data_IF_128802455788
#
_entry.id   IF_128802455788
#
_cell.length_a   1.000
_cell.length_b   1.000
_cell.length_c   1.000
_cell.angle_alpha   90.00
_cell.angle_beta   90.00
_cell.angle_gamma   90.00
#
_symmetry.space_group_name_H-M   'P 1'
#
loop_
_entity.id
_entity.type
_entity.pdbx_description
1 polymer ?
#
# COMPACT_ATOMS: atom_id res chain seq x y z
N UNK A 1 -20.15 -12.33 -8.21
CA UNK A 1 -20.89 -11.44 -7.46
C UNK A 1 -21.53 -10.79 -8.35
N UNK A 2 -22.91 -10.29 -7.92
CA UNK A 2 -23.57 -9.76 -9.07
C UNK A 2 -23.71 -8.14 -8.22
N UNK A 3 -23.80 -6.77 -8.63
CA UNK A 3 -23.98 -5.49 -8.60
C UNK A 3 -24.75 -5.41 -7.28
N UNK A 4 -25.73 -6.47 -6.76
CA UNK A 4 -26.78 -6.03 -5.77
C UNK A 4 -25.90 -6.63 -4.27
N UNK A 5 -25.49 -7.69 -4.54
CA UNK A 5 -24.24 -8.87 -3.50
C UNK A 5 -23.18 -7.62 -3.54
N UNK A 6 -22.67 -7.13 -3.95
CA UNK A 6 -21.12 -6.20 -3.90
C UNK A 6 -21.92 -4.89 -3.51
N UNK A 7 -22.83 -4.33 -3.75
CA UNK A 7 -23.47 -3.05 -2.79
C UNK A 7 -23.68 -3.19 -1.67
N UNK A 8 -25.02 -4.21 -1.35
CA UNK A 8 -25.22 -5.07 0.15
C UNK A 8 -23.92 -4.94 0.98
N UNK A 9 -22.74 -5.46 0.56
CA UNK A 9 -21.42 -5.56 1.51
C UNK A 9 -20.57 -4.53 1.12
N UNK A 10 -20.43 -3.54 0.58
CA UNK A 10 -19.66 -2.48 0.16
C UNK A 10 -20.18 -1.25 -0.05
N UNK A 11 -19.90 0.02 0.99
CA UNK A 11 -20.05 0.95 0.58
C UNK A 11 -19.50 1.59 -0.64
N UNK A 12 -20.24 2.77 -1.29
CA UNK A 12 -19.31 3.58 -2.26
C UNK A 12 -17.82 4.62 -1.10
N UNK A 13 -16.69 3.91 -1.70
CA UNK A 13 -15.53 4.82 -1.22
C UNK A 13 -15.05 3.74 -0.29
N UNK A 14 -14.99 2.28 -1.08
CA UNK A 14 -14.34 0.87 -0.34
C UNK A 14 -12.95 0.66 -1.23
N UNK A 15 -12.11 0.67 -0.32
CA UNK A 15 -10.41 0.80 -0.97
C UNK A 15 -10.56 -0.51 -1.70
N UNK A 16 -10.25 -0.32 -2.91
CA UNK A 16 -10.13 -1.50 -3.67
C UNK A 16 -8.49 -1.37 -4.65
N UNK A 17 -8.43 -2.94 -5.10
CA UNK A 17 -7.24 -2.75 -5.78
C UNK A 17 -7.91 -3.67 -7.55
N UNK A 18 -8.18 -2.49 -8.55
CA UNK A 18 -8.56 -2.42 -9.70
C UNK A 18 -7.58 -2.62 -10.93
N UNK A 19 -8.78 -3.66 -11.75
CA UNK A 19 -7.78 -4.07 -12.49
C UNK A 19 -8.36 -3.57 -14.33
N UNK A 20 -7.89 -2.06 -14.67
CA UNK A 20 -8.98 -2.00 -15.99
C UNK A 20 -8.60 -2.52 -17.01
N UNK A 21 -7.36 -3.04 -17.75
CA UNK A 21 -7.20 -3.87 -18.73
C UNK A 21 -7.44 -4.95 -18.32
N UNK A 22 -6.50 -5.84 -17.71
CA UNK A 22 -6.72 -7.45 -17.26
C UNK A 22 -6.08 -7.88 -16.02
N UNK A 23 -6.70 -8.95 -15.59
CA UNK A 23 -5.70 -9.03 -14.20
C UNK A 23 -4.52 -9.47 -14.22
N UNK A 24 -3.45 -9.71 -13.24
CA UNK A 24 -2.09 -9.96 -13.23
C UNK A 24 -1.44 -11.38 -13.67
N UNK A 25 -2.90 -12.47 -12.96
CA UNK A 25 -2.62 -13.89 -13.00
C UNK A 25 -1.97 -13.94 -15.05
N UNK A 26 -3.20 -13.38 -16.18
CA UNK A 26 -3.32 -13.58 -17.28
C UNK A 26 -1.85 -12.64 -17.55
N UNK A 27 -1.72 -11.33 -16.95
CA UNK A 27 -1.41 -10.21 -18.14
C UNK A 27 -0.14 -9.68 -16.55
N UNK A 28 0.78 -10.20 -16.42
CA UNK A 28 1.55 -9.54 -15.37
C UNK A 28 2.19 -7.96 -14.92
N UNK A 29 2.35 -7.54 -16.39
CA UNK A 29 2.38 -5.89 -16.90
C UNK A 29 1.18 -5.20 -16.70
N UNK A 30 0.07 -5.66 -17.04
CA UNK A 30 -1.14 -4.50 -16.94
C UNK A 30 -1.01 -3.39 -15.90
N UNK A 31 -1.87 -2.68 -16.19
CA UNK A 31 -2.18 -1.35 -15.39
C UNK A 31 -2.75 -1.72 -13.61
N UNK A 32 -2.72 -1.81 -13.09
CA UNK A 32 -3.26 -1.69 -11.61
C UNK A 32 -2.85 -0.46 -10.40
N UNK A 33 -4.59 -0.29 -10.32
CA UNK A 33 -4.99 0.78 -9.48
C UNK A 33 -5.14 0.19 -7.96
N UNK A 34 -4.58 0.92 -7.53
CA UNK A 34 -5.23 0.86 -5.74
C UNK A 34 -5.65 2.37 -6.11
N UNK A 35 -7.00 2.10 -5.51
CA UNK A 35 -7.72 3.56 -5.60
C UNK A 35 -9.59 2.98 -4.46
N UNK A 36 -10.37 3.52 -4.51
CA UNK A 36 -11.80 3.65 -4.19
C UNK A 36 -12.50 3.35 -4.95
N UNK A 37 -13.87 2.69 -4.68
CA UNK A 37 -14.95 2.92 -5.83
C UNK A 37 -15.53 4.04 -5.23
N UNK A 38 -15.59 5.11 -6.58
CA UNK A 38 -16.75 5.85 -6.63
C UNK A 38 -18.01 5.91 -7.18
N UNK A 39 -18.67 5.02 -6.75
CA UNK A 39 -20.50 4.73 -7.26
C UNK A 39 -20.04 3.44 -6.76
N UNK A 40 -21.59 3.14 -6.50
CA UNK A 40 -22.91 1.87 -6.75
C UNK A 40 -22.13 1.08 -8.02
N UNK A 41 -22.27 -0.02 -7.76
CA UNK A 41 -22.14 -1.17 -8.62
C UNK A 41 -23.12 -1.11 -9.23
N UNK A 42 -23.12 -1.55 -10.44
CA UNK A 42 -24.49 -1.30 -11.56
C UNK A 42 -24.05 -2.63 -12.41
N UNK A 43 -25.03 -3.55 -13.00
CA UNK A 43 -25.38 -4.41 -14.04
C UNK A 43 -25.26 -3.94 -16.10
N UNK A 44 -24.23 -3.54 -16.61
CA UNK A 44 -24.18 -3.29 -17.81
C UNK A 44 -25.65 -4.38 -19.02
N UNK A 45 -26.14 -3.58 -20.03
CA UNK A 45 -27.02 -4.15 -20.74
C UNK A 45 -26.93 -5.50 -21.34
N UNK A 46 -25.90 -6.19 -21.40
CA UNK A 46 -25.14 -7.62 -21.28
C UNK A 46 -25.25 -7.90 -20.13
N UNK A 47 -25.27 -8.06 -18.89
CA UNK A 47 -25.31 -8.83 -18.13
C UNK A 47 -23.89 -8.63 -17.17
N UNK A 48 -22.99 -7.96 -17.47
CA UNK A 48 -21.70 -7.66 -16.90
C UNK A 48 -21.90 -6.79 -15.82
N UNK A 49 -21.37 -7.35 -14.39
CA UNK A 49 -21.73 -6.08 -13.35
C UNK A 49 -20.44 -5.12 -13.10
N UNK A 50 -20.07 -4.16 -13.13
CA UNK A 50 -19.29 -2.98 -13.28
C UNK A 50 -19.74 -2.20 -12.26
N UNK A 51 -18.21 -1.89 -11.56
CA UNK A 51 -18.32 -0.34 -10.68
C UNK A 51 -17.42 1.28 -11.06
N UNK A 52 -17.37 1.91 -10.76
CA UNK A 52 -16.57 3.02 -10.92
C UNK A 52 -15.64 3.41 -9.55
N UNK A 53 -14.22 3.74 -10.37
CA UNK A 53 -13.18 3.84 -9.67
C UNK A 53 -12.42 5.34 -9.87
N UNK A 54 -11.88 5.78 -8.36
CA UNK A 54 -10.99 7.09 -8.59
C UNK A 54 -9.61 6.96 -9.45
N UNK A 55 -9.75 7.91 -10.22
CA UNK A 55 -8.57 8.10 -10.98
C UNK A 55 -8.60 6.87 -12.56
N UNK A 56 -9.59 6.70 -12.97
CA UNK A 56 -10.14 5.85 -13.64
C UNK A 56 -12.01 6.10 -14.57
N UNK A 57 -11.41 6.52 -15.90
CA UNK A 57 -12.72 6.71 -16.52
C UNK A 57 -13.55 5.63 -16.73
N UNK A 58 -14.71 5.07 -16.48
CA UNK A 58 -15.73 3.88 -17.31
C UNK A 58 -15.68 3.29 -16.38
N UNK A 59 -16.36 2.28 -16.02
CA UNK A 59 -16.92 1.08 -15.15
C UNK A 59 -16.24 -0.05 -15.19
N UNK A 60 -15.55 -0.44 -14.39
CA UNK A 60 -14.44 -1.70 -14.57
C UNK A 60 -15.20 -2.95 -13.85
N UNK A 61 -15.51 -4.09 -14.55
CA UNK A 61 -15.87 -5.13 -13.98
C UNK A 61 -15.36 -5.90 -12.69
N UNK A 62 -16.55 -6.56 -12.32
CA UNK A 62 -16.50 -6.39 -10.41
C UNK A 62 -15.49 -8.05 -10.44
N UNK A 63 -15.52 -8.73 -11.28
CA UNK A 63 -14.42 -9.71 -11.59
C UNK A 63 -13.10 -8.89 -11.48
N UNK A 64 -12.74 -7.97 -12.02
CA UNK A 64 -11.63 -7.40 -11.97
C UNK A 64 -11.24 -6.17 -11.13
N UNK A 65 -11.93 -6.15 -9.81
CA UNK A 65 -11.63 -5.76 -8.56
C UNK A 65 -11.57 -6.43 -7.69
N UNK A 66 -10.44 -6.05 -6.98
CA UNK A 66 -10.37 -7.27 -5.26
C UNK A 66 -10.68 -6.18 -4.32
N UNK A 67 -11.40 -6.22 -3.54
CA UNK A 67 -11.97 -5.28 -2.27
C UNK A 67 -10.52 -5.21 -1.55
N UNK A 68 -10.17 -4.80 -0.97
CA UNK A 68 -8.86 -4.72 0.38
C UNK A 68 -9.66 -4.33 1.59
N UNK A 69 -9.61 -5.23 2.07
CA UNK A 69 -10.55 -5.46 3.29
C UNK A 69 -9.30 -5.40 4.95
N UNK A 70 -9.79 -4.64 6.25
CA UNK A 70 -9.12 -4.27 7.54
C UNK A 70 -8.16 -3.89 7.12
N UNK A 71 -6.75 -3.49 8.18
CA UNK A 71 -5.82 -2.57 8.24
C UNK A 71 -5.15 -2.41 7.40
N UNK A 72 -5.01 -3.33 5.96
CA UNK A 72 -4.27 -2.93 4.66
C UNK A 72 -5.25 -2.09 3.72
N UNK A 73 -6.55 -2.15 4.22
CA UNK A 73 -7.26 -1.24 3.43
C UNK A 73 -6.61 0.24 2.94
N UNK A 74 -5.88 0.55 3.45
CA UNK A 74 -5.10 2.03 3.68
C UNK A 74 -3.72 1.32 2.82
N UNK A 75 -3.32 0.53 2.82
CA UNK A 75 -1.52 -0.02 2.53
C UNK A 75 -1.21 0.38 1.04
N UNK A 76 -0.58 0.96 0.23
CA UNK A 76 -0.63 1.67 -0.66
C UNK A 76 1.08 0.27 -1.16
N UNK A 77 2.29 0.56 -0.65
CA UNK A 77 3.11 -0.10 -1.25
C UNK A 77 4.01 -0.51 0.32
N UNK A 78 4.59 -1.84 -0.35
CA UNK A 78 5.61 -1.82 1.43
C UNK A 78 6.98 -1.85 1.18
N UNK A 79 7.66 -1.49 1.96
CA UNK A 79 9.44 -2.21 1.90
C UNK A 79 10.17 -2.45 3.07
N UNK A 80 10.80 -3.73 3.18
CA UNK A 80 11.48 -4.13 4.09
C UNK A 80 13.09 -3.35 4.43
N UNK A 81 13.19 -2.65 5.43
CA UNK A 81 14.03 -2.03 5.36
C UNK A 81 15.25 -3.29 6.46
N UNK A 82 16.66 -3.14 5.00
CA UNK A 82 17.15 -4.07 5.79
C UNK A 82 18.69 -3.07 5.58
N UNK A 83 20.04 -3.05 6.05
CA UNK A 83 21.53 -3.05 5.09
C UNK A 83 21.30 -3.25 3.83
N UNK A 84 21.07 -4.06 3.37
CA UNK A 84 20.90 -4.33 1.71
C UNK A 84 19.99 -3.55 0.95
N UNK A 85 18.98 -3.42 1.69
CA UNK A 85 17.97 -3.07 1.21
C UNK A 85 17.49 -0.88 0.85
N UNK A 86 18.62 -0.59 2.13
CA UNK A 86 18.58 0.74 2.69
C UNK A 86 18.75 1.75 1.53
N UNK A 87 19.82 1.67 0.45
CA UNK A 87 19.14 2.66 -0.66
C UNK A 87 18.53 1.96 -1.53
N UNK A 88 17.64 1.07 -1.93
CA UNK A 88 16.57 1.19 -2.72
C UNK A 88 15.51 1.36 -1.69
N UNK A 89 15.14 1.97 -0.43
CA UNK A 89 14.32 2.16 0.39
C UNK A 89 14.16 3.70 0.18
N UNK A 90 15.54 4.27 0.50
CA UNK A 90 15.97 5.47 0.54
C UNK A 90 15.43 6.12 -0.91
N UNK A 91 15.88 5.45 -2.22
CA UNK A 91 15.34 6.20 -3.52
C UNK A 91 13.98 6.30 -3.59
N UNK A 92 13.12 5.17 -3.39
CA UNK A 92 11.87 4.91 -3.25
C UNK A 92 11.18 6.01 -2.28
N UNK A 93 11.78 6.27 -1.26
CA UNK A 93 10.98 7.87 -0.63
C UNK A 93 11.45 8.58 -1.26
N UNK A 94 12.51 9.38 -1.88
CA UNK A 94 12.52 9.93 -2.68
C UNK A 94 11.89 10.44 -4.04
N UNK A 95 11.84 9.28 -4.75
CA UNK A 95 10.95 9.01 -6.12
C UNK A 95 9.24 9.97 -5.31
N UNK A 96 8.91 9.50 -4.29
CA UNK A 96 7.53 9.39 -3.27
C UNK A 96 7.70 11.56 -2.87
N UNK A 97 9.06 11.59 -3.09
CA UNK A 97 8.84 13.54 -2.97
C UNK A 97 9.36 13.08 -1.08
N UNK A 98 9.40 12.28 -0.34
CA UNK A 98 9.73 12.19 0.71
C UNK A 98 11.20 12.10 1.97
N UNK A 99 11.51 13.09 2.11
CA UNK A 99 13.08 13.13 3.09
C UNK A 99 13.39 12.19 3.94
N UNK A 100 14.42 11.51 3.21
CA UNK A 100 14.85 10.23 4.59
C UNK A 100 16.14 11.06 4.72
N UNK A 101 16.60 10.20 6.01
CA UNK A 101 17.89 9.86 6.49
C UNK A 101 18.29 9.33 7.13
N UNK A 102 19.64 8.52 6.89
CA UNK A 102 19.86 7.57 7.84
C UNK A 102 20.22 7.77 9.33
N UNK A 103 19.53 6.94 9.97
CA UNK A 103 19.38 6.97 11.29
C UNK A 103 20.34 6.53 11.98
N UNK A 104 21.29 7.04 13.27
CA UNK A 104 22.81 6.65 13.19
C UNK A 104 22.55 6.23 15.08
N UNK A 105 23.03 5.45 15.53
CA UNK A 105 23.32 5.27 16.79
C UNK A 105 24.32 4.34 17.19
N UNK A 106 25.31 4.90 18.51
CA UNK A 106 26.08 3.95 18.89
C UNK A 106 25.08 2.68 19.27
N UNK A 107 26.35 1.59 19.02
CA UNK A 107 26.27 -0.06 19.01
C UNK A 107 27.97 -0.04 19.23
N UNK A 108 28.13 -0.90 20.36
CA UNK A 108 29.37 -1.74 20.83
C UNK A 108 30.16 -0.25 20.27
N UNK A 109 30.33 1.04 20.80
CA UNK A 109 31.03 1.88 20.99
C UNK A 109 31.28 2.77 19.80
N UNK A 110 30.71 2.11 18.59
CA UNK A 110 30.53 2.69 17.14
C UNK A 110 29.22 3.15 16.65
N UNK A 111 29.42 4.61 16.12
CA UNK A 111 28.81 5.34 15.44
C UNK A 111 28.00 4.46 14.39
N UNK A 112 26.73 3.97 14.02
CA UNK A 112 26.58 2.81 13.30
C UNK A 112 25.17 3.34 13.02
N UNK A 113 24.73 3.03 11.70
CA UNK A 113 23.44 3.03 10.79
C UNK A 113 22.62 2.39 11.48
N UNK A 114 21.68 2.31 12.01
CA UNK A 114 20.77 1.35 12.25
C UNK A 114 19.38 1.26 11.99
N UNK A 115 19.20 2.05 10.49
CA UNK A 115 17.67 2.37 9.86
C UNK A 115 17.81 3.74 9.53
N UNK A 116 16.50 3.97 9.29
CA UNK A 116 15.95 5.48 8.25
C UNK A 116 15.04 6.27 9.36
N UNK A 117 15.30 7.65 9.28
CA UNK A 117 14.72 8.31 9.66
C UNK A 117 13.48 8.89 8.24
N UNK A 118 12.43 9.14 8.59
CA UNK A 118 11.31 8.78 7.27
C UNK A 118 10.45 10.46 7.73
N UNK A 119 10.25 11.32 7.00
CA UNK A 119 9.79 12.83 7.06
C UNK A 119 10.93 13.96 7.80
N UNK A 120 10.37 14.78 7.90
CA UNK A 120 11.15 16.12 8.75
C UNK A 120 10.46 16.17 9.85
N UNK A 121 10.86 16.88 10.98
CA UNK A 121 11.06 17.32 12.22
C UNK A 121 9.79 18.47 12.25
N UNK A 122 9.15 18.18 13.31
CA UNK A 122 8.43 17.49 14.32
C UNK A 122 7.79 16.08 13.56
N UNK A 123 7.59 15.39 13.98
CA UNK A 123 6.92 14.09 13.65
C UNK A 123 7.15 13.51 12.31
N UNK A 124 8.49 13.23 12.30
CA UNK A 124 9.13 11.88 11.36
C UNK A 124 8.81 10.79 12.37
N UNK A 125 9.05 9.76 11.44
CA UNK A 125 8.79 8.07 11.57
C UNK A 125 10.46 8.15 12.00
N UNK A 126 10.32 6.98 12.56
CA UNK A 126 11.70 5.80 12.48
C UNK A 126 11.76 4.88 12.31
N UNK A 127 12.52 3.65 11.38
CA UNK A 127 12.33 2.74 11.15
C UNK A 127 13.76 1.94 11.31
N UNK A 128 13.73 0.62 11.75
CA UNK A 128 15.17 -0.11 12.01
C UNK A 128 15.13 -0.94 11.39
N UNK A 129 16.35 -1.47 10.67
CA UNK A 129 16.75 -2.15 10.02
C UNK A 129 16.05 -3.57 10.55
N UNK A 130 15.44 -4.44 9.81
CA UNK A 130 13.73 -5.15 10.14
C UNK A 130 13.30 -4.74 10.00
N UNK A 131 12.51 -3.28 10.36
CA UNK A 131 11.19 -2.96 10.16
C UNK A 131 10.85 -2.69 8.76
N UNK A 132 9.16 -3.14 8.69
CA UNK A 132 8.32 -2.79 7.22
C UNK A 132 8.00 -1.57 6.97
N UNK A 133 8.63 -0.72 6.34
CA UNK A 133 7.40 0.43 6.04
C UNK A 133 6.70 0.75 5.08
N UNK A 134 5.82 1.16 5.56
CA UNK A 134 4.11 1.00 5.01
C UNK A 134 4.09 2.41 4.21
N UNK A 135 3.77 2.14 3.31
CA UNK A 135 3.25 3.67 2.61
C UNK A 135 1.74 3.93 2.38
N UNK A 136 0.82 4.29 2.53
CA UNK A 136 -0.67 4.79 2.25
C UNK A 136 -1.02 5.47 1.39
N UNK A 137 -2.41 5.11 1.43
CA UNK A 137 -3.24 5.37 -0.31
C UNK A 137 -3.33 6.97 0.11
N UNK A 138 -3.54 7.45 1.22
CA UNK A 138 -3.14 9.02 1.76
C UNK A 138 -2.07 9.60 1.21
N UNK A 139 -0.79 8.76 1.05
CA UNK A 139 0.46 9.34 0.69
C UNK A 139 1.18 9.47 2.13
N UNK A 140 0.53 9.06 3.61
CA UNK A 140 1.10 8.81 4.61
C UNK A 140 1.58 7.53 4.79
N UNK A 141 2.73 7.41 5.93
CA UNK A 141 3.60 6.09 6.42
C UNK A 141 3.59 5.87 7.75
N UNK A 142 3.44 4.43 7.88
CA UNK A 142 3.78 3.93 9.16
C UNK A 142 5.08 3.15 8.91
N UNK A 143 5.43 2.43 10.29
CA UNK A 143 6.38 1.75 10.47
C UNK A 143 5.46 0.24 11.05
N UNK A 144 5.62 -0.68 10.19
CA UNK A 144 5.17 -2.45 10.98
C UNK A 144 6.84 -2.70 11.32
N UNK A 145 6.63 -2.94 12.95
CA UNK A 145 7.89 -3.50 13.51
C UNK A 145 7.97 -4.95 13.24
N UNK A 146 8.89 -5.51 13.10
CA UNK A 146 9.36 -7.15 13.16
C UNK A 146 9.07 -6.83 14.91
N UNK A 147 8.11 -8.08 15.06
CA UNK A 147 7.59 -8.59 16.00
C UNK A 147 8.80 -9.86 16.15
N UNK A 148 10.12 -9.21 17.03
CA UNK A 148 11.30 -10.08 17.70
C UNK A 148 10.41 -11.32 18.78
N UNK A 149 10.01 -13.07 17.77
CA UNK A 149 9.27 -13.73 18.55
C UNK A 149 10.35 -13.90 19.79
N UNK A 150 10.09 -13.26 20.71
CA UNK A 150 9.94 -13.75 22.35
C UNK A 150 11.46 -14.14 22.50
N UNK A 151 12.63 -13.76 23.07
CA UNK A 151 13.11 -14.17 24.21
C UNK A 151 12.53 -14.30 25.26
N UNK A 152 12.08 -15.91 25.46
CA UNK A 152 11.69 -16.39 26.42
C UNK A 152 12.80 -16.65 27.83
N UNK A 153 11.67 -15.38 28.38
CA UNK A 153 12.31 -15.63 29.87
C UNK A 153 12.28 -16.34 30.71
#
# INVERSE_FOLDING_TARGET
MNAEQFNARYPVGTPVMAYPGARPEKFPNEKRLQTRTRSVAWTLGHGEPVVMVDGYTGGIALSHVDVIDGPDASVYETRLLTEKTLYAVDNWLDKAGVFAKQYTRYVDDKLTTVGLRIGEKPGHLVAYFGDTIVRHTDGTYTVRRVIERGETS
#
